data_IF_130635224864
#
_entry.id   IF_130635224864
#
_cell.length_a   1.000
_cell.length_b   1.000
_cell.length_c   1.000
_cell.angle_alpha   90.00
_cell.angle_beta   90.00
_cell.angle_gamma   90.00
#
_symmetry.space_group_name_H-M   'P 1'
#
loop_
_entity.id
_entity.type
_entity.pdbx_description
1 polymer ?
#
# COMPACT_ATOMS: atom_id res chain seq x y z
N UNK A 1 5.32 -5.62 -14.41
CA UNK A 1 4.69 -5.85 -13.00
C UNK A 1 5.50 -4.70 -12.66
N UNK A 2 4.92 -3.53 -11.77
CA UNK A 2 5.46 -2.25 -10.65
C UNK A 2 5.55 -2.96 -9.65
N UNK A 3 6.87 -2.76 -9.27
CA UNK A 3 7.12 -3.23 -7.79
C UNK A 3 7.44 -1.61 -6.87
N UNK A 4 6.45 -1.65 -5.84
CA UNK A 4 6.03 -0.65 -4.82
C UNK A 4 6.33 -0.39 -3.88
N UNK A 5 7.57 0.20 -3.22
CA UNK A 5 8.27 0.25 -2.01
C UNK A 5 7.23 0.52 -0.70
N UNK A 6 6.95 -0.09 0.07
CA UNK A 6 5.82 0.32 2.09
C UNK A 6 7.12 0.91 2.55
N UNK A 7 6.18 2.00 2.82
CA UNK A 7 6.56 2.94 4.14
C UNK A 7 5.69 2.70 5.09
N UNK A 8 5.24 2.04 6.26
CA UNK A 8 4.46 2.33 7.45
C UNK A 8 5.10 3.32 8.19
N UNK A 9 4.52 4.35 8.59
CA UNK A 9 4.77 5.65 9.40
C UNK A 9 3.94 6.00 10.81
N UNK A 10 4.50 5.83 11.73
CA UNK A 10 3.94 5.85 13.28
C UNK A 10 4.88 6.61 13.99
N UNK A 11 4.48 7.84 14.40
CA UNK A 11 5.28 8.39 15.67
C UNK A 11 6.07 8.82 15.09
N UNK A 12 6.19 9.43 13.60
CA UNK A 12 7.28 10.29 13.07
C UNK A 12 8.52 9.19 12.65
N UNK A 13 8.30 7.63 12.88
CA UNK A 13 9.04 6.89 12.98
C UNK A 13 8.61 5.52 11.64
N UNK A 14 9.74 4.62 10.96
CA UNK A 14 8.79 3.45 9.83
C UNK A 14 8.91 2.05 10.89
N UNK A 15 8.41 1.67 10.99
CA UNK A 15 7.78 0.22 11.87
C UNK A 15 7.88 -0.29 10.75
N UNK A 16 7.54 -1.90 11.16
CA UNK A 16 7.29 -3.02 10.96
C UNK A 16 5.85 -3.58 11.32
N UNK A 17 4.92 -3.10 9.93
CA UNK A 17 3.74 -3.90 10.05
C UNK A 17 3.75 -5.39 10.40
N UNK A 18 3.37 -5.77 10.96
CA UNK A 18 2.58 -6.86 10.94
C UNK A 18 1.01 -8.07 11.39
N UNK A 19 1.10 -8.64 10.75
CA UNK A 19 -0.35 -9.17 11.04
C UNK A 19 -1.70 -8.05 11.00
N UNK A 20 -1.74 -7.22 11.03
CA UNK A 20 -2.65 -6.13 10.80
C UNK A 20 -2.83 -5.49 12.74
N UNK A 21 -1.88 -6.37 13.55
CA UNK A 21 -1.91 -5.58 15.13
C UNK A 21 -0.82 -4.06 15.05
N UNK A 22 -1.92 -3.45 14.87
CA UNK A 22 -1.28 -1.81 14.62
C UNK A 22 -0.43 -0.87 15.92
N UNK A 23 -1.00 -1.77 17.16
CA UNK A 23 -0.51 -1.20 18.80
C UNK A 23 0.50 -2.14 18.88
N UNK A 24 0.97 -3.15 18.04
CA UNK A 24 2.55 -3.82 18.65
C UNK A 24 3.63 -3.47 17.69
N UNK A 25 3.49 -2.60 16.43
CA UNK A 25 4.54 -2.64 15.43
C UNK A 25 5.65 -1.83 16.18
N UNK A 26 6.68 -2.33 15.80
CA UNK A 26 7.89 -1.91 16.84
C UNK A 26 8.97 -0.97 15.67
N UNK A 27 9.42 -0.25 16.21
CA UNK A 27 11.06 0.44 14.88
C UNK A 27 10.99 -0.57 14.01
N UNK A 28 11.42 -0.29 12.88
CA UNK A 28 12.02 -0.98 11.25
C UNK A 28 13.37 -1.20 11.90
N UNK A 29 13.90 -2.62 11.45
CA UNK A 29 15.05 -2.95 11.21
C UNK A 29 15.18 -3.48 9.92
N UNK A 30 15.97 -2.96 9.55
CA UNK A 30 16.05 -3.06 7.89
C UNK A 30 17.64 -3.52 7.78
N UNK A 31 17.83 -4.20 6.70
CA UNK A 31 18.82 -4.29 5.59
C UNK A 31 19.69 -2.42 4.74
N UNK A 32 17.87 -1.98 4.54
CA UNK A 32 18.62 -1.16 3.84
C UNK A 32 19.12 0.29 5.03
N UNK A 33 18.79 0.40 5.98
CA UNK A 33 19.08 1.38 6.86
C UNK A 33 19.33 0.87 8.65
N UNK A 34 20.52 1.53 9.11
CA UNK A 34 20.20 1.66 10.31
C UNK A 34 19.41 2.45 11.25
N UNK A 35 18.90 3.33 10.22
CA UNK A 35 17.91 4.48 10.78
C UNK A 35 16.52 4.58 10.42
N UNK A 36 15.54 4.08 11.58
CA UNK A 36 14.19 4.25 11.49
C UNK A 36 13.65 5.61 10.92
N UNK A 37 13.93 6.15 10.40
CA UNK A 37 13.68 7.55 9.82
C UNK A 37 13.13 7.44 8.38
N UNK A 38 12.35 8.13 7.81
CA UNK A 38 11.74 7.84 6.74
C UNK A 38 12.75 8.25 5.89
N UNK A 39 13.24 9.52 6.01
CA UNK A 39 14.06 9.70 4.57
C UNK A 39 15.60 8.93 4.59
N UNK A 40 16.08 8.16 5.95
CA UNK A 40 16.89 6.68 6.05
C UNK A 40 16.32 5.64 5.34
N UNK A 41 15.50 5.18 5.19
CA UNK A 41 14.65 4.31 4.82
C UNK A 41 14.20 4.21 3.33
N UNK A 42 13.70 5.82 2.63
CA UNK A 42 13.52 5.92 1.71
C UNK A 42 14.95 6.45 0.77
N UNK A 43 15.77 6.64 1.06
CA UNK A 43 17.28 7.22 0.71
C UNK A 43 17.41 5.11 0.26
N UNK A 44 17.40 4.67 1.37
CA UNK A 44 17.65 2.98 0.95
C UNK A 44 16.56 2.03 0.02
N UNK A 45 15.98 2.86 -0.07
CA UNK A 45 15.23 2.17 -1.48
C UNK A 45 15.64 2.51 -2.85
N UNK A 46 16.18 3.83 -2.71
CA UNK A 46 16.75 4.87 -4.07
C UNK A 46 17.54 4.02 -4.11
N UNK A 47 18.13 3.86 -3.57
CA UNK A 47 20.07 3.02 -3.41
C UNK A 47 20.37 1.79 -3.97
N UNK A 48 18.86 0.82 -3.50
CA UNK A 48 18.32 -0.55 -4.51
C UNK A 48 17.83 -0.30 -6.21
N UNK A 49 17.36 0.68 -6.35
CA UNK A 49 16.27 1.10 -7.49
C UNK A 49 16.05 1.95 -7.77
N UNK A 50 15.48 2.50 -9.19
CA UNK A 50 15.30 4.14 -9.27
C UNK A 50 14.11 4.16 -9.43
N UNK A 51 12.87 4.11 -7.87
CA UNK A 51 11.44 3.95 -7.80
C UNK A 51 10.70 5.12 -8.26
N UNK A 52 9.72 4.97 -8.75
CA UNK A 52 8.82 6.74 -9.27
C UNK A 52 7.88 6.52 -8.65
N UNK A 53 7.27 5.12 -7.62
CA UNK A 53 6.40 5.03 -6.70
C UNK A 53 6.82 4.67 -5.40
N UNK A 54 6.40 4.95 -4.35
CA UNK A 54 6.21 4.38 -3.14
C UNK A 54 4.74 5.00 -2.51
N UNK A 55 4.59 3.80 -1.48
CA UNK A 55 3.54 3.67 -0.56
C UNK A 55 4.07 3.95 0.43
N UNK A 56 3.07 5.12 1.44
CA UNK A 56 3.03 5.33 2.61
C UNK A 56 2.11 5.60 3.63
N UNK A 57 1.31 4.57 4.53
CA UNK A 57 0.88 4.57 5.68
C UNK A 57 0.92 5.27 6.58
N UNK A 58 -0.04 6.12 6.97
CA UNK A 58 0.07 6.95 7.76
C UNK A 58 -0.71 6.61 9.16
N UNK A 59 -0.42 5.46 9.82
CA UNK A 59 -0.37 4.47 11.00
C UNK A 59 -1.46 5.69 12.10
N UNK A 60 -1.00 7.16 12.39
CA UNK A 60 -1.54 7.57 13.25
C UNK A 60 -2.62 7.96 12.65
N UNK A 61 -2.80 8.56 11.51
CA UNK A 61 -4.04 8.89 10.54
C UNK A 61 -5.22 7.54 10.59
N UNK A 62 -4.53 6.86 10.43
CA UNK A 62 -5.57 5.09 10.71
C UNK A 62 -6.09 4.67 11.66
N UNK A 63 -5.00 4.84 12.77
CA UNK A 63 -5.67 4.34 14.21
C UNK A 63 -6.71 5.93 14.28
N UNK A 64 -6.73 6.93 14.25
CA UNK A 64 -7.08 7.91 14.73
C UNK A 64 -6.43 8.45 16.22
N UNK A 65 -4.83 8.36 16.21
CA UNK A 65 -4.25 8.41 17.21
C UNK A 65 -3.45 10.01 16.86
N UNK A 66 -3.45 10.30 15.94
CA UNK A 66 -2.99 11.67 15.13
C UNK A 66 -2.55 11.83 14.12
N UNK A 67 -1.38 12.27 13.45
CA UNK A 67 -1.15 12.21 11.97
C UNK A 67 0.21 12.43 11.73
N UNK A 68 0.62 12.11 10.33
CA UNK A 68 2.48 12.82 10.24
C UNK A 68 2.32 13.61 9.25
N UNK A 69 1.60 14.43 9.29
CA UNK A 69 1.11 14.44 7.52
C UNK A 69 2.12 15.59 7.53
N UNK A 70 2.74 16.65 8.21
CA UNK A 70 3.94 17.39 8.27
C UNK A 70 4.99 17.17 7.79
N UNK A 71 5.34 15.75 8.12
CA UNK A 71 6.72 14.87 7.93
C UNK A 71 6.29 14.44 6.31
N UNK A 72 4.95 14.05 6.24
CA UNK A 72 5.11 13.44 4.65
C UNK A 72 4.99 14.55 3.76
N UNK A 73 4.30 15.91 4.02
CA UNK A 73 4.18 16.85 2.78
C UNK A 73 5.65 17.23 2.89
N UNK A 74 6.99 17.37 3.77
CA UNK A 74 8.35 17.65 3.92
C UNK A 74 8.79 16.99 2.50
N UNK A 75 8.51 14.92 2.80
CA UNK A 75 8.68 14.23 2.28
C UNK A 75 8.59 14.58 0.50
N UNK A 76 7.15 14.71 0.16
CA UNK A 76 6.29 15.46 -0.52
C UNK A 76 7.50 16.25 -1.88
N UNK A 77 7.91 17.34 -0.84
CA UNK A 77 8.58 18.60 -1.28
C UNK A 77 9.81 18.39 -1.62
N UNK A 78 10.28 17.32 -0.67
CA UNK A 78 11.89 17.13 -0.97
C UNK A 78 12.26 16.19 -2.22
N UNK A 79 10.88 15.12 -2.55
CA UNK A 79 10.75 13.84 -3.64
C UNK A 79 10.15 15.04 -4.97
N UNK A 80 10.12 15.51 -5.54
CA UNK A 80 8.67 16.15 -6.28
C UNK A 80 8.92 14.94 -7.65
N UNK A 81 9.62 14.61 -8.01
CA UNK A 81 9.82 13.15 -9.06
C UNK A 81 9.42 12.42 -8.79
N UNK A 82 9.25 11.76 -7.42
CA UNK A 82 8.32 10.54 -7.10
C UNK A 82 6.95 10.59 -6.69
N UNK A 83 6.12 9.66 -7.33
CA UNK A 83 5.15 9.84 -7.15
C UNK A 83 4.79 8.80 -5.52
N UNK A 84 3.92 9.55 -4.63
CA UNK A 84 3.23 8.67 -3.40
C UNK A 84 2.44 8.75 -3.07
N UNK A 85 1.79 7.41 -3.10
CA UNK A 85 0.26 6.69 -2.94
C UNK A 85 0.18 6.79 -1.00
N UNK A 86 -0.44 7.64 -0.77
CA UNK A 86 -0.56 7.80 0.60
C UNK A 86 -1.83 7.42 1.35
N UNK A 87 -1.62 6.08 2.16
CA UNK A 87 -3.22 5.85 3.25
C UNK A 87 -3.19 6.74 3.76
N UNK A 88 -3.61 7.56 4.91
CA UNK A 88 -4.36 8.07 5.62
C UNK A 88 -5.66 7.99 6.13
N UNK A 89 -6.18 7.06 6.52
CA UNK A 89 -7.56 7.04 7.16
C UNK A 89 -8.79 7.29 6.25
N UNK A 90 -9.18 7.50 6.94
CA UNK A 90 -10.80 8.59 6.00
C UNK A 90 -9.66 10.08 5.77
N UNK A 91 -9.90 9.96 4.43
CA UNK A 91 -9.18 10.99 3.48
C UNK A 91 -10.57 12.11 3.38
N UNK A 92 -10.69 13.18 3.56
CA UNK A 92 -11.54 13.88 3.24
C UNK A 92 -10.99 14.30 1.72
N UNK A 93 -12.40 14.90 0.76
CA UNK A 93 -11.73 15.63 -0.48
C UNK A 93 -11.43 16.83 -0.66
N UNK A 94 -10.16 16.82 -0.77
CA UNK A 94 -9.21 18.13 -1.02
C UNK A 94 -8.64 18.55 -2.22
N UNK A 95 -7.92 19.53 -2.55
CA UNK A 95 -6.62 19.50 -3.21
C UNK A 95 -5.23 18.91 -2.86
N UNK A 96 -4.87 18.13 -3.39
CA UNK A 96 -3.37 17.61 -2.91
C UNK A 96 -2.27 17.80 -3.71
N UNK A 97 -1.23 18.02 -3.53
CA UNK A 97 0.23 18.01 -4.10
C UNK A 97 0.06 17.02 -5.30
N UNK A 98 0.81 17.10 -6.53
CA UNK A 98 1.02 16.77 -7.86
C UNK A 98 1.32 15.47 -7.61
N UNK A 99 2.43 14.98 -6.75
CA UNK A 99 2.79 13.38 -6.43
C UNK A 99 2.47 13.21 -5.17
N UNK A 100 1.15 13.53 -4.83
CA UNK A 100 0.20 13.07 -4.29
C UNK A 100 -0.91 11.77 -4.33
N UNK A 101 -1.26 10.59 -4.14
CA UNK A 101 -2.36 10.14 -4.58
C UNK A 101 -3.25 9.29 -3.50
N UNK A 102 -4.19 9.72 -3.19
CA UNK A 102 -4.86 9.23 -2.16
C UNK A 102 -5.45 8.03 -2.36
N UNK A 103 -5.09 6.86 -0.70
CA UNK A 103 -5.43 5.60 -1.04
C UNK A 103 -6.54 6.08 -0.20
N UNK A 104 -8.07 5.56 -0.65
CA UNK A 104 -9.01 5.42 -0.19
C UNK A 104 -9.58 4.00 0.31
N UNK A 105 -8.79 3.35 1.82
CA UNK A 105 -9.37 2.31 1.83
C UNK A 105 -10.23 1.58 2.53
N UNK A 106 -11.18 0.39 2.14
CA UNK A 106 -12.60 0.18 2.52
C UNK A 106 -12.49 0.38 3.58
N UNK A 107 -12.18 0.30 4.59
CA UNK A 107 -12.38 -0.22 6.27
C UNK A 107 -13.13 1.32 6.83
N UNK A 108 -12.89 2.41 5.47
CA UNK A 108 -13.00 3.59 6.36
C UNK A 108 -14.49 3.92 5.45
N UNK A 109 -14.99 3.20 4.37
CA UNK A 109 -15.77 3.56 3.33
C UNK A 109 -16.89 2.86 4.16
N UNK A 110 -18.08 3.62 4.49
CA UNK A 110 -19.25 3.33 5.37
C UNK A 110 -20.41 2.89 4.25
N UNK A 111 -21.48 3.09 5.05
CA UNK A 111 -22.80 3.39 3.82
C UNK A 111 -22.51 4.46 3.01
N UNK A 112 -23.30 4.71 1.61
CA UNK A 112 -23.48 5.81 0.80
C UNK A 112 -22.05 6.09 -0.09
N UNK A 113 -21.33 4.90 -0.04
CA UNK A 113 -20.09 4.61 -0.22
C UNK A 113 -19.75 5.67 -2.27
N UNK A 114 -20.91 5.24 -2.94
CA UNK A 114 -20.91 6.15 -4.09
C UNK A 114 -21.05 7.62 -3.95
N UNK A 115 -21.40 8.24 -3.19
CA UNK A 115 -21.73 9.55 -2.92
C UNK A 115 -20.37 9.87 -2.30
N UNK A 116 -19.58 9.19 -1.68
CA UNK A 116 -18.13 9.26 -0.95
C UNK A 116 -17.24 9.39 -2.01
N UNK A 117 -17.20 8.31 -2.46
CA UNK A 117 -16.27 8.03 -4.07
C UNK A 117 -16.10 9.72 -5.50
N UNK A 118 -17.72 9.65 -5.63
CA UNK A 118 -17.87 10.07 -6.64
C UNK A 118 -17.73 11.83 -6.23
N UNK A 119 -17.17 11.96 -4.31
CA UNK A 119 -16.36 13.69 -4.31
C UNK A 119 -14.88 13.83 -4.71
N UNK A 120 -14.60 13.01 -4.90
CA UNK A 120 -12.89 12.69 -5.25
C UNK A 120 -12.62 13.13 -7.18
N UNK A 121 -12.75 14.34 -7.25
CA UNK A 121 -12.15 14.71 -8.61
C UNK A 121 -11.30 14.26 -9.70
N UNK A 122 -10.13 13.83 -8.25
CA UNK A 122 -9.11 13.70 -8.95
C UNK A 122 -8.52 12.38 -8.94
N UNK A 123 -7.10 11.55 -9.30
CA UNK A 123 -7.30 10.48 -9.32
C UNK A 123 -6.84 9.92 -8.16
N UNK A 124 -7.22 8.61 -7.25
CA UNK A 124 -7.45 8.01 -6.41
C UNK A 124 -7.28 6.83 -6.53
N UNK A 125 -6.77 5.44 -5.56
CA UNK A 125 -6.56 4.29 -5.57
C UNK A 125 -7.40 4.10 -4.47
N UNK A 126 -8.14 2.57 -5.11
CA UNK A 126 -9.05 2.23 -3.66
C UNK A 126 -8.69 0.82 -3.30
N UNK A 127 -8.64 0.71 -2.05
CA UNK A 127 -8.09 -0.49 -1.37
C UNK A 127 -9.27 -1.29 -0.69
N UNK A 128 -9.43 -2.63 -1.38
CA UNK A 128 -10.44 -3.57 -0.76
C UNK A 128 -9.73 -4.17 0.16
N UNK A 129 -9.96 -4.49 1.45
CA UNK A 129 -9.24 -4.53 2.49
C UNK A 129 -9.77 -5.55 3.35
N UNK A 130 -9.23 -6.98 3.34
CA UNK A 130 -9.27 -8.16 4.18
C UNK A 130 -9.16 -8.59 5.20
N UNK A 131 -9.69 -8.24 6.66
CA UNK A 131 -9.56 -8.27 8.02
C UNK A 131 -8.26 -9.21 8.26
N UNK A 132 -8.15 -9.41 9.24
CA UNK A 132 -7.32 -10.36 10.25
C UNK A 132 -7.88 -11.80 10.08
N UNK A 133 -9.19 -11.59 10.13
CA UNK A 133 -9.61 -13.54 9.89
C UNK A 133 -10.49 -13.34 8.90
N UNK A 134 -9.79 -12.94 7.67
CA UNK A 134 -9.99 -12.55 6.22
C UNK A 134 -11.30 -12.20 5.98
N UNK A 135 -12.35 -11.55 6.59
CA UNK A 135 -13.36 -11.20 6.25
C UNK A 135 -13.03 -9.77 5.54
N UNK A 136 -14.11 -9.31 4.92
CA UNK A 136 -14.15 -8.27 4.06
C UNK A 136 -14.55 -6.85 4.77
N UNK A 137 -13.95 -5.66 4.87
CA UNK A 137 -13.94 -4.37 5.59
C UNK A 137 -14.71 -3.81 4.65
N UNK A 138 -15.48 -2.82 5.54
CA UNK A 138 -16.07 -1.50 4.67
C UNK A 138 -17.68 -2.23 4.29
N UNK A 139 -18.19 -1.14 3.73
CA UNK A 139 -19.78 -1.16 3.07
C UNK A 139 -19.65 -2.69 2.25
N UNK A 140 -20.95 -3.46 2.50
CA UNK A 140 -21.00 -4.77 1.17
C UNK A 140 -21.40 -4.60 -0.18
N UNK A 141 -22.03 -3.33 -0.04
CA UNK A 141 -22.55 -2.60 -1.39
C UNK A 141 -20.74 -2.08 -2.31
N UNK A 142 -19.37 -1.41 -1.62
CA UNK A 142 -18.56 -1.24 -2.11
C UNK A 142 -17.71 -2.78 -2.93
N UNK A 143 -17.91 -3.61 -2.21
CA UNK A 143 -17.54 -4.93 -3.06
C UNK A 143 -18.71 -5.62 -3.88
N UNK A 144 -19.69 -5.63 -3.95
CA UNK A 144 -20.61 -5.95 -5.02
C UNK A 144 -20.92 -5.44 -6.52
N UNK A 145 -20.38 -3.89 -6.18
CA UNK A 145 -20.71 -2.48 -7.12
C UNK A 145 -19.44 -2.21 -7.56
N UNK A 146 -18.63 -3.01 -8.83
CA UNK A 146 -17.20 -2.83 -9.12
C UNK A 146 -17.02 -1.33 -10.07
N UNK A 147 -18.61 -0.90 -10.56
CA UNK A 147 -18.55 0.15 -11.01
C UNK A 147 -18.20 1.75 -10.27
N UNK A 148 -18.23 1.50 -9.21
CA UNK A 148 -17.41 2.61 -7.73
C UNK A 148 -16.02 2.38 -8.17
N UNK A 149 -15.51 1.36 -8.41
CA UNK A 149 -13.71 1.19 -8.33
C UNK A 149 -13.45 2.03 -9.16
N UNK A 150 -12.23 2.55 -8.67
CA UNK A 150 -11.57 3.62 -9.88
C UNK A 150 -10.98 1.97 -11.26
N UNK A 151 -9.90 2.99 -11.92
CA UNK A 151 -9.08 1.81 -12.25
C UNK A 151 -8.06 0.75 -11.98
N UNK A 152 -7.65 1.43 -10.94
CA UNK A 152 -6.50 0.88 -9.93
C UNK A 152 -6.83 0.57 -8.97
N UNK A 153 -6.70 -0.84 -8.20
CA UNK A 153 -7.48 -1.14 -7.25
C UNK A 153 -6.47 -1.92 -6.54
N UNK A 154 -6.35 -1.88 -5.45
CA UNK A 154 -5.35 -2.65 -3.68
C UNK A 154 -6.24 -3.53 -3.65
N UNK A 155 -5.71 -5.12 -3.64
CA UNK A 155 -6.33 -6.58 -2.58
C UNK A 155 -5.22 -6.53 -1.34
N UNK A 156 -5.76 -5.95 -0.65
CA UNK A 156 -5.29 -5.82 0.43
C UNK A 156 -5.66 -7.14 1.38
N UNK A 157 -4.48 -7.60 1.84
CA UNK A 157 -4.74 -9.27 3.01
C UNK A 157 -4.11 -8.84 4.66
N UNK A 158 -4.86 -8.43 5.59
CA UNK A 158 -3.98 -7.55 6.43
C UNK A 158 -3.28 -8.79 7.05
N UNK A 159 -4.50 -9.99 7.43
CA UNK A 159 -3.80 -11.07 7.78
C UNK A 159 -2.37 -11.67 7.05
N UNK A 160 -1.70 -11.04 5.95
CA UNK A 160 -0.39 -11.22 5.12
C UNK A 160 0.68 -10.25 5.69
N UNK A 161 -0.28 -9.12 5.88
CA UNK A 161 1.26 -8.06 5.84
C UNK A 161 1.98 -8.42 6.76
N UNK A 162 3.45 -8.55 6.25
CA UNK A 162 4.61 -9.01 7.16
C UNK A 162 4.44 -10.24 7.83
N UNK A 163 4.02 -11.12 7.37
CA UNK A 163 3.78 -12.69 7.93
C UNK A 163 4.45 -13.44 7.30
N UNK A 164 5.18 -13.13 5.75
CA UNK A 164 5.92 -13.94 5.07
C UNK A 164 5.02 -15.77 4.41
N UNK A 165 3.93 -15.18 4.65
CA UNK A 165 2.87 -16.27 4.16
C UNK A 165 2.95 -16.93 3.14
N UNK A 166 2.91 -15.57 2.19
CA UNK A 166 2.76 -16.11 0.70
C UNK A 166 1.83 -14.84 0.18
N UNK A 167 1.84 -14.69 -0.94
CA UNK A 167 0.65 -13.58 -1.64
C UNK A 167 -0.51 -14.69 -1.55
N UNK A 168 -1.96 -14.09 -1.70
CA UNK A 168 -3.36 -14.24 -1.91
C UNK A 168 -3.69 -15.04 -3.38
N UNK A 169 -3.03 -14.99 -4.19
CA UNK A 169 -2.66 -15.65 -5.83
C UNK A 169 -3.66 -15.98 -6.29
N UNK A 170 -4.76 -17.23 -5.48
CA UNK A 170 -5.83 -17.55 -6.01
C UNK A 170 -7.32 -16.45 -5.77
N UNK A 171 -7.16 -15.61 -4.60
CA UNK A 171 -8.07 -14.49 -4.70
C UNK A 171 -8.02 -13.01 -5.98
N UNK A 172 -6.46 -12.96 -6.14
CA UNK A 172 -6.23 -11.55 -7.58
C UNK A 172 -6.48 -12.62 -8.46
N UNK A 173 -6.13 -13.86 -8.64
CA UNK A 173 -6.52 -14.68 -9.68
C UNK A 173 -8.02 -14.46 -10.00
N UNK A 174 -8.58 -14.97 -9.24
CA UNK A 174 -10.76 -14.54 -9.20
C UNK A 174 -10.78 -12.73 -9.58
N UNK A 175 -10.42 -12.16 -9.04
CA UNK A 175 -10.49 -10.85 -9.67
C UNK A 175 -10.41 -9.96 -10.40
N UNK A 176 -9.11 -10.08 -11.04
CA UNK A 176 -8.74 -10.30 -12.50
C UNK A 176 -9.47 -10.90 -13.72
N UNK A 177 -10.19 -12.10 -13.16
CA UNK A 177 -11.17 -12.76 -14.48
C UNK A 177 -12.16 -12.31 -14.13
N UNK A 178 -12.57 -11.97 -13.16
CA UNK A 178 -13.92 -11.38 -12.86
C UNK A 178 -14.07 -10.09 -13.49
N UNK A 179 -13.37 -9.13 -13.21
CA UNK A 179 -13.10 -7.20 -13.69
C UNK A 179 -11.60 -7.02 -14.87
N UNK A 180 -11.73 -7.87 -15.94
CA UNK A 180 -10.76 -7.73 -16.97
C UNK A 180 -10.12 -6.32 -17.46
N UNK A 181 -11.27 -5.38 -17.01
CA UNK A 181 -11.27 -4.12 -17.31
C UNK A 181 -10.83 -3.14 -16.01
N UNK A 182 -10.34 -3.81 -15.07
CA UNK A 182 -9.89 -3.12 -13.50
C UNK A 182 -8.02 -3.48 -13.63
N UNK A 183 -7.55 -2.76 -13.03
CA UNK A 183 -6.01 -3.12 -12.34
C UNK A 183 -6.11 -3.44 -11.51
N UNK A 184 -5.75 -4.23 -10.81
CA UNK A 184 -5.13 -5.00 -9.39
C UNK A 184 -3.68 -4.97 -9.20
N UNK A 185 -3.82 -4.53 -7.71
CA UNK A 185 -2.21 -4.18 -7.22
C UNK A 185 -2.50 -4.83 -5.61
N UNK A 186 -1.24 -6.00 -5.43
CA UNK A 186 -0.95 -6.96 -4.73
C UNK A 186 -0.78 -6.51 -3.66
N UNK A 187 -1.36 -6.40 -2.04
CA UNK A 187 -0.36 -6.35 -1.32
C UNK A 187 -1.06 -7.24 0.31
N UNK A 188 0.29 -6.70 0.80
CA UNK A 188 0.28 -8.22 1.77
C UNK A 188 1.10 -9.97 1.68
N UNK A 189 2.03 -10.37 2.20
CA UNK A 189 2.74 -11.77 2.46
C UNK A 189 3.60 -11.96 1.29
N UNK A 190 4.45 -11.37 0.44
CA UNK A 190 4.93 -11.57 -0.85
C UNK A 190 6.58 -11.54 0.25
N UNK A 191 7.00 -12.85 -0.56
CA UNK A 191 8.34 -13.47 0.40
C UNK A 191 9.57 -12.95 -0.38
N UNK A 192 9.39 -13.64 -1.43
CA UNK A 192 10.75 -13.21 -2.57
C UNK A 192 9.99 -13.25 -3.80
N UNK A 193 11.28 -13.71 -5.25
CA UNK A 193 10.75 -13.34 -6.65
C UNK A 193 9.91 -14.21 -7.42
N UNK A 194 9.82 -15.11 -6.35
CA UNK A 194 9.47 -16.32 -6.61
C UNK A 194 7.74 -16.15 -6.46
N UNK A 195 7.28 -15.21 -5.28
CA UNK A 195 5.89 -14.78 -5.62
C UNK A 195 5.58 -13.94 -6.18
N UNK A 196 6.63 -13.39 -6.97
CA UNK A 196 6.47 -11.75 -7.25
C UNK A 196 6.46 -12.69 -9.32
N UNK A 197 6.94 -13.54 -9.71
CA UNK A 197 6.48 -14.75 -11.26
C UNK A 197 5.24 -15.15 -11.26
N UNK A 198 4.72 -15.81 -9.97
CA UNK A 198 3.47 -16.11 -9.51
C UNK A 198 2.65 -14.93 -10.06
N UNK A 199 2.38 -14.10 -9.59
CA UNK A 199 1.85 -12.57 -9.40
C UNK A 199 1.67 -12.19 -11.22
N UNK A 200 2.84 -12.22 -11.44
CA UNK A 200 2.87 -12.01 -13.23
C UNK A 200 1.94 -12.95 -14.36
N UNK A 201 2.39 -14.16 -13.53
CA UNK A 201 1.14 -15.07 -14.34
C UNK A 201 -0.21 -14.56 -14.01
N UNK A 202 -0.58 -14.03 -12.74
CA UNK A 202 -2.53 -13.71 -12.81
C UNK A 202 -2.50 -11.78 -13.58
N UNK A 203 -1.75 -11.70 -14.14
CA UNK A 203 -2.02 -10.35 -14.69
C UNK A 203 -1.88 -9.39 -13.41
N UNK A 204 -1.50 -9.40 -12.27
CA UNK A 204 -1.42 -8.26 -11.66
C UNK A 204 -0.57 -6.92 -11.95
N UNK A 205 -1.11 -5.89 -11.59
CA UNK A 205 -0.23 -4.93 -12.36
C UNK A 205 0.51 -4.42 -11.52
N UNK A 206 0.77 -4.44 -10.66
CA UNK A 206 1.34 -3.50 -9.24
C UNK A 206 1.50 -4.49 -8.03
N UNK A 207 3.03 -4.77 -7.19
CA UNK A 207 2.72 -5.10 -6.36
C UNK A 207 3.39 -3.81 -4.67
N UNK A 208 2.95 -4.27 -3.52
CA UNK A 208 3.43 -3.59 -2.95
C UNK A 208 4.00 -4.40 -1.89
N UNK A 209 5.66 -4.04 -1.63
CA UNK A 209 6.30 -4.54 -0.63
C UNK A 209 7.15 -3.72 0.06
N UNK A 210 7.44 -4.55 1.42
CA UNK A 210 7.73 -3.88 3.00
C UNK A 210 8.55 -5.00 3.07
N UNK A 211 8.29 -5.95 3.84
CA UNK A 211 9.26 -7.25 4.84
C UNK A 211 10.53 -7.64 3.62
N UNK A 212 9.88 -8.21 2.58
CA UNK A 212 11.11 -8.84 1.27
C UNK A 212 12.10 -8.24 0.83
N UNK A 213 11.92 -6.33 1.18
CA UNK A 213 13.28 -5.79 0.81
C UNK A 213 13.65 -5.42 1.98
N UNK A 214 13.22 -4.96 3.13
CA UNK A 214 13.61 -4.91 4.56
C UNK A 214 14.35 -5.91 5.25
N UNK A 215 13.86 -7.20 4.78
CA UNK A 215 14.54 -8.18 4.96
C UNK A 215 16.05 -8.67 4.39
N UNK A 216 16.25 -8.52 3.06
CA UNK A 216 17.00 -8.28 1.98
C UNK A 216 16.41 -9.75 1.16
N UNK A 217 15.42 -10.04 1.23
CA UNK A 217 14.52 -11.49 0.51
C UNK A 217 14.40 -10.90 -0.81
N UNK A 218 14.29 -9.54 -1.11
CA UNK A 218 14.47 -8.97 -3.06
C UNK A 218 15.86 -7.85 -2.36
N UNK A 219 16.60 -8.08 -3.58
CA UNK A 219 18.12 -6.63 -3.47
C UNK A 219 17.81 -6.39 -4.86
N UNK A 220 19.10 -5.63 -5.19
CA UNK A 220 19.17 -4.58 -6.08
C UNK A 220 19.34 -5.39 -7.44
N UNK A 221 20.21 -6.28 -6.96
CA UNK A 221 20.62 -7.52 -8.02
C UNK A 221 19.37 -8.31 -8.44
N UNK A 222 18.40 -8.61 -7.88
CA UNK A 222 16.76 -8.82 -8.63
C UNK A 222 16.00 -7.88 -9.16
N UNK A 223 16.47 -6.85 -9.08
CA UNK A 223 15.61 -5.85 -9.61
C UNK A 223 16.33 -5.03 -10.76
N UNK A 224 17.63 -5.65 -11.32
CA UNK A 224 18.28 -5.04 -12.49
C UNK A 224 17.61 -6.31 -14.00
N UNK A 225 17.04 -5.83 -14.74
CA UNK A 225 16.26 -6.09 -16.06
C UNK A 225 17.08 -5.68 -17.06
#
# INVERSE_FOLDING_TARGET
>A
MKLIPVIDLKDGIVVHAKFGHRDDYQPLQSVLSNQPDIYSILNGFLRMHAFDTLYIADLNAITRSGNNTALIHQVLNDFPSITFWIDAGKILPQEFPKNYIPILGSEYIDKHCATYLAQFNHEFILSLDHGVVGERLGATELWREPNYWPKEVIIMTLARVGSSQGVASKELQHFNEAHPNKQFIAAGGVRNMNDIDILKKYNVKAVLLASAFHLGAITAENLKF
#
